data_IF_207118285448
#
_entry.id   IF_207118285448
#
_cell.length_a   1.000
_cell.length_b   1.000
_cell.length_c   1.000
_cell.angle_alpha   90.00
_cell.angle_beta   90.00
_cell.angle_gamma   90.00
#
_symmetry.space_group_name_H-M   'P 1'
#
loop_
_entity.id
_entity.type
_entity.pdbx_description
1 polymer ?
#
# COMPACT_ATOMS: atom_id res chain seq x y z
N UNK A 1 -10.39 4.07 8.62
CA UNK A 1 -10.13 5.76 8.97
C UNK A 1 -11.02 6.35 8.71
N UNK A 2 -10.92 7.42 8.78
CA UNK A 2 -12.11 8.72 7.88
C UNK A 2 -11.45 9.18 7.10
N UNK A 3 -12.61 9.46 6.12
CA UNK A 3 -11.43 9.89 4.74
C UNK A 3 -11.69 11.59 4.84
N UNK A 4 -11.93 12.05 6.35
CA UNK A 4 -12.22 13.76 6.40
C UNK A 4 -11.53 13.94 7.75
N UNK A 5 -9.87 14.64 7.72
CA UNK A 5 -9.20 14.36 9.00
C UNK A 5 -9.07 15.45 10.18
N UNK A 6 -8.50 15.94 10.77
CA UNK A 6 -8.33 17.15 11.61
C UNK A 6 -9.59 17.76 12.01
N UNK A 7 -9.25 18.63 12.88
CA UNK A 7 -10.48 19.73 13.11
C UNK A 7 -10.85 21.02 11.88
N UNK A 8 -10.58 20.47 11.10
CA UNK A 8 -11.00 21.20 9.73
C UNK A 8 -11.95 19.83 8.76
N UNK A 9 -11.89 19.12 8.73
CA UNK A 9 -12.65 17.67 8.30
C UNK A 9 -11.95 17.89 7.05
N UNK A 10 -10.94 18.25 6.42
CA UNK A 10 -10.31 18.34 5.13
C UNK A 10 -10.71 16.80 4.59
N UNK A 11 -11.41 16.81 3.45
CA UNK A 11 -11.20 15.39 2.88
C UNK A 11 -10.04 15.15 1.57
N UNK A 12 -9.83 13.81 1.20
CA UNK A 12 -8.93 13.52 0.33
C UNK A 12 -7.41 13.52 0.98
N UNK A 13 -7.80 12.80 2.80
CA UNK A 13 -6.68 12.66 3.37
C UNK A 13 -5.73 11.32 3.32
N UNK A 14 -4.68 11.10 2.67
CA UNK A 14 -4.02 9.72 2.60
C UNK A 14 -3.31 9.30 3.86
N UNK A 15 -3.08 10.35 4.80
CA UNK A 15 -2.26 9.64 6.07
C UNK A 15 -3.26 10.20 7.30
N UNK A 16 -3.52 9.02 8.42
CA UNK A 16 -4.12 8.99 9.45
C UNK A 16 -3.17 9.24 10.51
N UNK A 17 -2.85 10.02 11.55
CA UNK A 17 -2.33 10.11 12.83
C UNK A 17 -2.98 10.22 14.32
N UNK A 18 -2.75 9.22 14.68
CA UNK A 18 -3.54 8.82 15.96
C UNK A 18 -2.08 8.61 17.46
N UNK A 19 -2.68 9.81 18.60
CA UNK A 19 -2.25 9.67 19.62
C UNK A 19 -2.31 8.03 20.27
N UNK A 20 -1.18 7.71 20.63
CA UNK A 20 -1.12 6.26 21.61
C UNK A 20 -2.18 7.00 23.15
N UNK A 21 -1.93 8.06 23.63
CA UNK A 21 -2.50 8.25 24.85
C UNK A 21 -2.63 9.74 25.02
N UNK A 22 -2.80 9.79 26.17
CA UNK A 22 -2.88 11.48 26.13
C UNK A 22 -1.96 12.70 26.86
N UNK A 23 -1.03 11.56 27.00
CA UNK A 23 0.04 12.11 28.14
C UNK A 23 1.28 12.33 27.42
N UNK A 24 1.99 11.72 26.42
CA UNK A 24 3.04 11.83 25.69
C UNK A 24 3.25 12.25 24.26
N UNK A 25 4.00 12.54 23.24
CA UNK A 25 3.79 12.59 22.48
C UNK A 25 4.15 11.40 21.27
N UNK A 26 3.73 10.59 21.75
CA UNK A 26 3.77 8.84 20.76
C UNK A 26 2.70 8.93 20.45
N UNK A 27 2.81 8.52 18.91
CA UNK A 27 1.50 8.45 18.30
C UNK A 27 1.76 7.25 17.09
N UNK A 28 0.60 6.60 16.18
CA UNK A 28 0.43 6.20 14.86
C UNK A 28 0.41 6.74 14.14
N UNK A 29 1.17 6.99 12.81
CA UNK A 29 0.47 6.88 11.48
C UNK A 29 0.36 5.78 10.74
N UNK A 30 -0.83 6.00 9.83
CA UNK A 30 -1.21 5.55 8.57
C UNK A 30 -1.24 5.74 7.54
N UNK A 31 -0.66 5.74 6.45
CA UNK A 31 -0.96 5.75 5.03
C UNK A 31 -1.33 4.50 4.11
N UNK A 32 -1.85 4.85 2.79
CA UNK A 32 -2.30 3.91 2.05
C UNK A 32 -1.08 4.61 0.24
N UNK A 33 -1.04 3.67 -0.30
CA UNK A 33 -0.35 3.47 -1.48
C UNK A 33 -1.07 2.42 -2.71
N UNK A 34 -1.51 2.93 -3.77
CA UNK A 34 -1.98 1.92 -4.52
C UNK A 34 -1.95 2.48 -6.33
N UNK A 35 -1.40 1.76 -7.25
CA UNK A 35 -1.27 2.07 -8.30
C UNK A 35 -1.80 1.04 -9.71
N UNK A 36 -3.02 0.66 -9.28
CA UNK A 36 -3.81 -0.22 -10.36
C UNK A 36 -3.39 -0.19 -12.14
N UNK A 37 -3.40 1.22 -12.32
CA UNK A 37 -3.03 1.78 -13.70
C UNK A 37 -1.43 1.43 -14.06
N UNK A 38 -0.82 1.60 -13.62
CA UNK A 38 0.69 1.28 -13.79
C UNK A 38 0.85 0.02 -13.86
N UNK A 39 0.26 -1.02 -12.74
CA UNK A 39 0.10 -2.51 -12.70
C UNK A 39 -0.25 -3.45 -13.72
N UNK A 40 -1.49 -2.54 -14.08
CA UNK A 40 -1.83 -2.60 -15.62
C UNK A 40 -0.76 -3.11 -16.80
N UNK A 41 -0.07 -1.94 -16.98
CA UNK A 41 1.20 -1.93 -18.10
C UNK A 41 2.24 -2.57 -17.70
N UNK A 42 2.74 -2.31 -16.34
CA UNK A 42 4.03 -3.27 -15.76
C UNK A 42 3.74 -3.40 -14.48
N UNK A 43 3.44 -4.99 -14.36
CA UNK A 43 3.19 -5.24 -13.09
C UNK A 43 4.43 -4.91 -11.86
N UNK A 44 5.69 -4.74 -12.03
CA UNK A 44 7.08 -4.47 -11.04
C UNK A 44 7.14 -3.17 -10.85
N UNK A 45 6.48 -2.22 -11.83
CA UNK A 45 6.63 -0.41 -11.70
C UNK A 45 5.54 -0.47 -11.07
N UNK A 46 4.26 -1.06 -11.22
CA UNK A 46 2.72 -0.88 -10.21
C UNK A 46 3.38 -1.38 -8.93
N UNK A 47 4.08 -2.63 -8.23
CA UNK A 47 4.46 -2.23 -6.91
C UNK A 47 5.28 -1.67 -6.37
N UNK A 48 6.24 -1.00 -6.87
CA UNK A 48 7.15 -0.14 -6.44
C UNK A 48 6.56 1.25 -6.47
N UNK A 49 5.60 1.77 -7.43
CA UNK A 49 4.83 3.12 -7.42
C UNK A 49 4.09 3.00 -6.32
N UNK A 50 2.98 1.83 -5.78
CA UNK A 50 2.38 1.79 -4.12
C UNK A 50 2.85 2.09 -3.49
N UNK A 51 4.20 1.41 -3.43
CA UNK A 51 5.19 1.31 -2.64
C UNK A 51 5.67 3.24 -2.08
N UNK A 52 5.98 3.81 -3.49
CA UNK A 52 6.51 4.81 -3.33
C UNK A 52 5.11 5.78 -2.91
N UNK A 53 3.90 5.94 -3.23
CA UNK A 53 2.76 6.34 -3.02
C UNK A 53 2.32 6.45 -1.30
N UNK A 54 2.70 5.25 -1.12
CA UNK A 54 2.26 5.76 0.86
C UNK A 54 3.52 5.50 1.44
N UNK A 55 5.10 6.06 1.12
CA UNK A 55 5.89 6.65 1.45
C UNK A 55 5.80 8.41 1.51
N UNK A 56 5.47 8.47 0.01
CA UNK A 56 5.44 10.16 -0.19
C UNK A 56 3.94 10.52 0.64
N UNK A 57 3.04 9.94 1.01
CA UNK A 57 1.86 9.59 2.11
C UNK A 57 2.22 9.80 3.30
N UNK A 58 3.26 9.56 4.12
CA UNK A 58 3.55 9.57 4.91
C UNK A 58 4.79 10.35 5.92
N UNK A 59 5.69 10.60 4.67
CA UNK A 59 7.02 11.30 4.85
C UNK A 59 6.68 12.68 5.67
N UNK A 60 5.72 13.38 5.84
CA UNK A 60 5.74 14.57 6.13
C UNK A 60 4.81 14.38 7.93
N UNK A 61 4.75 12.56 8.46
CA UNK A 61 4.61 12.37 9.76
C UNK A 61 5.98 12.23 10.51
N UNK A 62 6.74 12.70 11.98
CA UNK A 62 7.72 12.69 12.21
C UNK A 62 7.62 11.49 12.49
N UNK A 63 8.53 10.65 11.89
CA UNK A 63 8.95 9.14 12.33
C UNK A 63 10.06 8.73 13.37
N UNK A 64 10.40 8.03 14.26
CA UNK A 64 10.69 8.38 15.44
C UNK A 64 12.73 7.76 14.51
N UNK A 65 12.65 6.78 13.61
CA UNK A 65 13.80 5.74 13.25
C UNK A 65 13.79 6.13 11.81
N UNK A 66 13.14 7.33 10.83
CA UNK A 66 13.13 7.50 9.42
C UNK A 66 12.64 5.75 8.45
N UNK A 67 12.79 5.73 7.80
CA UNK A 67 12.18 4.43 6.91
C UNK A 67 12.61 3.07 7.70
N UNK A 68 13.41 3.10 9.18
CA UNK A 68 13.90 1.95 9.66
C UNK A 68 12.22 1.23 10.73
N UNK A 69 11.37 2.64 11.03
CA UNK A 69 10.35 2.86 11.79
C UNK A 69 8.78 2.26 11.04
N UNK A 70 9.23 2.05 9.47
CA UNK A 70 8.13 1.60 8.66
C UNK A 70 8.10 0.32 8.71
N UNK A 71 6.52 -0.27 8.56
CA UNK A 71 6.50 -1.35 8.62
C UNK A 71 4.94 -1.36 7.87
N UNK A 72 5.33 -2.18 6.23
CA UNK A 72 4.36 -2.60 5.46
C UNK A 72 3.24 -3.56 5.67
N UNK A 73 2.17 -3.56 5.55
CA UNK A 73 1.06 -4.71 5.16
C UNK A 73 0.67 -4.94 3.60
N UNK A 74 1.30 -5.57 2.91
CA UNK A 74 0.84 -5.76 1.36
C UNK A 74 -0.45 -6.75 1.31
N UNK A 75 -1.22 -6.37 0.21
CA UNK A 75 -2.41 -6.87 -0.35
C UNK A 75 -2.73 -6.76 -2.12
N UNK A 76 -2.37 -7.94 -2.22
CA UNK A 76 -2.81 -8.32 -3.99
C UNK A 76 -3.95 -8.91 -4.23
N UNK A 77 -4.79 -8.12 -5.16
CA UNK A 77 -6.08 -8.53 -5.49
C UNK A 77 -5.59 -8.59 -7.06
N UNK A 78 -5.52 -9.86 -7.19
CA UNK A 78 -4.94 -10.49 -8.83
C UNK A 78 -5.86 -11.56 -9.32
N UNK A 79 -6.01 -11.23 -10.82
CA UNK A 79 -6.85 -12.54 -11.72
C UNK A 79 -5.68 -13.26 -11.67
N UNK A 80 -5.14 -14.18 -11.04
CA UNK A 80 -4.25 -15.20 -11.18
C UNK A 80 -4.37 -16.24 -12.32
N UNK A 81 -5.42 -16.54 -12.27
CA UNK A 81 -6.18 -17.82 -12.99
C UNK A 81 -6.39 -17.76 -14.42
N UNK A 82 -6.12 -16.42 -15.04
CA UNK A 82 -6.26 -15.20 -16.12
C UNK A 82 -4.72 -15.84 -17.01
N UNK A 83 -4.45 -16.34 -18.03
CA UNK A 83 -2.97 -16.84 -18.61
C UNK A 83 -2.35 -15.54 -18.72
N UNK A 84 -0.84 -15.97 -18.29
CA UNK A 84 -0.13 -15.01 -17.71
C UNK A 84 0.26 -14.33 -16.58
N UNK A 85 -1.04 -14.20 -15.74
CA UNK A 85 -0.89 -13.76 -14.92
C UNK A 85 -0.01 -13.85 -13.32
N UNK A 86 -0.36 -15.21 -13.68
CA UNK A 86 0.65 -15.43 -12.61
C UNK A 86 1.94 -15.60 -12.56
N UNK A 87 2.90 -15.29 -13.29
CA UNK A 87 3.89 -14.67 -13.94
C UNK A 87 4.26 -12.83 -13.91
N UNK A 88 2.97 -12.68 -14.00
CA UNK A 88 2.79 -10.83 -13.68
C UNK A 88 3.06 -11.11 -12.17
N UNK A 89 1.81 -11.55 -11.84
CA UNK A 89 2.06 -10.97 -10.14
C UNK A 89 3.31 -12.05 -9.49
N UNK A 90 4.08 -12.75 -10.16
CA UNK A 90 5.25 -12.84 -9.65
C UNK A 90 6.23 -11.93 -9.27
N UNK A 91 6.17 -11.29 -10.88
CA UNK A 91 6.59 -10.27 -11.10
C UNK A 91 6.85 -8.76 -10.22
N UNK A 92 5.68 -8.81 -9.49
CA UNK A 92 4.89 -7.88 -8.84
C UNK A 92 5.49 -7.97 -7.19
N UNK A 93 5.60 -8.96 -6.86
CA UNK A 93 6.06 -9.33 -5.24
C UNK A 93 7.36 -9.60 -5.21
N UNK A 94 7.94 -9.85 -6.21
CA UNK A 94 9.14 -9.82 -6.57
C UNK A 94 9.85 -8.19 -6.40
N UNK A 95 9.23 -7.56 -7.60
CA UNK A 95 9.74 -6.23 -7.24
C UNK A 95 9.52 -5.25 -5.89
N UNK A 96 8.66 -5.82 -5.56
CA UNK A 96 8.12 -5.21 -4.06
C UNK A 96 8.93 -5.58 -2.97
N UNK A 97 9.76 -6.84 -2.77
CA UNK A 97 10.47 -7.64 -2.35
C UNK A 97 11.76 -6.97 -2.04
N UNK A 98 12.40 -6.83 -3.74
CA UNK A 98 13.58 -6.37 -3.66
C UNK A 98 13.22 -4.48 -3.50
N UNK A 99 12.52 -3.96 -3.76
CA UNK A 99 12.44 -2.68 -3.57
C UNK A 99 12.50 -2.36 -1.85
N UNK A 100 11.97 -3.18 -0.94
CA UNK A 100 11.61 -3.25 0.51
C UNK A 100 12.66 -3.67 1.33
N UNK A 101 13.48 -4.67 0.42
CA UNK A 101 15.04 -4.62 0.85
C UNK A 101 15.93 -3.59 0.96
N UNK A 102 16.10 -3.32 -0.07
CA UNK A 102 16.58 -2.01 -0.95
C UNK A 102 16.64 -0.55 0.07
N UNK A 103 15.38 -0.01 0.84
CA UNK A 103 14.59 0.77 2.04
C UNK A 103 14.74 0.44 2.91
N UNK A 104 15.75 -1.09 3.44
CA UNK A 104 15.63 -1.52 4.86
C UNK A 104 13.86 -1.12 5.41
N UNK A 105 13.10 -1.72 4.73
CA UNK A 105 11.40 -1.61 5.00
C UNK A 105 11.20 -3.27 4.92
N UNK A 106 10.45 -3.50 6.29
CA UNK A 106 9.88 -4.66 6.48
C UNK A 106 8.28 -4.90 5.91
N UNK A 107 7.97 -5.90 5.65
CA UNK A 107 7.20 -6.81 5.02
C UNK A 107 6.09 -7.80 5.80
N UNK A 108 5.91 -7.48 6.98
CA UNK A 108 5.74 -8.83 7.91
C UNK A 108 4.38 -9.31 7.42
N UNK A 109 3.51 -8.95 6.96
CA UNK A 109 2.07 -9.49 6.88
C UNK A 109 1.99 -8.73 5.51
N UNK A 110 0.95 -10.02 4.68
CA UNK A 110 0.57 -9.91 3.46
C UNK A 110 -0.75 -10.57 3.40
N UNK A 111 -1.46 -10.38 2.36
CA UNK A 111 -3.33 -10.59 2.15
C UNK A 111 -2.69 -10.91 0.50
N UNK A 112 -3.48 -11.89 -0.14
CA UNK A 112 -4.09 -11.84 -1.64
C UNK A 112 -5.50 -12.11 -1.70
N UNK A 113 -5.63 -11.64 -3.06
CA UNK A 113 -7.31 -12.18 -3.17
C UNK A 113 -7.09 -12.67 -4.88
N UNK A 114 -6.58 -13.82 -5.39
CA UNK A 114 -6.25 -14.00 -6.61
C UNK A 114 -7.18 -14.64 -7.66
N UNK A 115 -8.47 -14.58 -7.47
CA UNK A 115 -9.55 -14.61 -7.87
C UNK A 115 -10.24 -13.22 -8.90
N UNK A 116 -10.06 -12.09 -8.67
CA UNK A 116 -10.21 -11.06 -8.87
C UNK A 116 -10.57 -10.28 -10.07
N UNK A 117 -12.62 -11.27 -10.58
CA UNK A 117 -12.62 -10.72 -11.91
C UNK A 117 -14.19 -10.39 -11.76
N UNK A 118 -14.34 -9.29 -12.99
CA UNK A 118 -16.08 -8.93 -13.00
C UNK A 118 -15.76 -8.76 -14.31
N UNK A 119 -17.08 -10.15 -14.71
CA UNK A 119 -17.79 -10.38 -15.83
C UNK A 119 -19.04 -9.42 -16.08
N UNK A 120 -18.96 -8.78 -17.09
CA UNK A 120 -20.15 -8.21 -17.41
C UNK A 120 -20.87 -8.72 -18.86
N UNK A 121 -22.49 -8.63 -19.21
CA UNK A 121 -23.04 -9.55 -20.61
C UNK A 121 -22.10 -9.78 -21.49
N UNK A 122 -21.58 -8.20 -21.45
CA UNK A 122 -20.64 -8.35 -23.10
C UNK A 122 -19.34 -7.84 -23.02
N UNK A 123 -18.98 -7.90 -21.82
CA UNK A 123 -17.20 -7.56 -21.64
C UNK A 123 -16.71 -8.19 -20.17
N UNK A 124 -15.65 -8.69 -20.25
CA UNK A 124 -14.64 -9.50 -19.44
C UNK A 124 -13.68 -7.71 -18.16
N UNK A 125 -13.98 -7.88 -17.38
CA UNK A 125 -12.97 -6.56 -17.08
C UNK A 125 -11.75 -7.45 -15.72
N UNK A 126 -10.68 -6.86 -16.35
CA UNK A 126 -9.30 -7.74 -15.57
C UNK A 126 -8.87 -6.34 -14.88
N UNK A 127 -9.04 -6.15 -13.25
CA UNK A 127 -8.50 -5.27 -12.45
C UNK A 127 -7.45 -5.49 -11.38
N UNK A 128 -5.95 -6.00 -11.68
CA UNK A 128 -4.98 -6.23 -11.09
C UNK A 128 -5.37 -4.65 -9.97
N UNK A 129 -5.08 -5.01 -8.16
CA UNK A 129 -5.37 -3.77 -7.55
C UNK A 129 -4.02 -4.05 -6.51
N UNK A 130 -3.75 -3.23 -6.28
CA UNK A 130 -2.63 -3.68 -5.12
C UNK A 130 -2.84 -2.38 -3.89
N UNK A 131 -3.37 -2.51 -3.01
CA UNK A 131 -2.99 -2.02 -1.45
C UNK A 131 -1.90 -1.81 -0.80
N UNK A 132 -1.30 -0.70 0.12
CA UNK A 132 -0.62 -1.06 1.00
C UNK A 132 -1.19 -0.14 2.23
N UNK A 133 -1.40 -0.64 3.09
CA UNK A 133 -1.39 -0.22 4.80
C UNK A 133 -0.39 0.09 5.28
N UNK A 134 0.26 0.87 6.05
CA UNK A 134 1.23 1.20 7.02
C UNK A 134 0.72 1.20 8.32
N UNK A 135 1.66 0.98 8.95
CA UNK A 135 0.84 1.14 10.66
C UNK A 135 2.70 1.82 11.30
N UNK A 136 3.14 2.97 11.83
CA UNK A 136 3.80 3.34 12.03
C UNK A 136 3.96 3.90 14.44
N UNK A 137 4.98 3.68 14.47
CA UNK A 137 5.04 4.69 16.21
C UNK A 137 5.78 6.05 15.44
N UNK A 138 4.97 7.11 16.00
CA UNK A 138 5.74 8.47 16.02
C UNK A 138 6.09 9.04 17.38
N UNK A 139 7.20 9.47 17.40
CA UNK A 139 7.42 10.35 18.67
C UNK A 139 7.38 11.49 18.73
#
# INVERSE_FOLDING_TARGET
MQQCTGPLQLPLNNCGVMALDFNSMDGVATSIGHSPLTSLINSGSGSRNSIGEALTNIIWSPLKNELSSISLSANWMWPANNEGENSRLYEAVKACSDFCIDLGINVPTGKDSLSMKQKYPKKEVIAPCFWFMENFTIQ
#
